data_IF_851614508376
#
_entry.id   IF_851614508376
#
_cell.length_a   1.000
_cell.length_b   1.000
_cell.length_c   1.000
_cell.angle_alpha   90.00
_cell.angle_beta   90.00
_cell.angle_gamma   90.00
#
_symmetry.space_group_name_H-M   'P 1'
#
loop_
_entity.id
_entity.type
_entity.pdbx_description
1 polymer ?
#
# COMPACT_ATOMS: atom_id res chain seq x y z
N UNK A 1 28.92 22.24 -7.98
CA UNK A 1 27.91 22.89 -8.43
C UNK A 1 27.27 22.93 -9.72
N UNK A 2 25.83 21.63 -8.85
CA UNK A 2 24.53 21.61 -10.35
C UNK A 2 23.72 21.33 -9.43
N UNK A 3 23.12 21.99 -9.22
CA UNK A 3 21.66 21.78 -8.78
C UNK A 3 20.95 20.41 -8.91
N UNK A 4 20.42 19.60 -8.13
CA UNK A 4 19.68 18.48 -8.78
C UNK A 4 18.31 18.79 -7.93
N UNK A 5 17.38 18.79 -8.87
CA UNK A 5 15.98 18.93 -9.02
C UNK A 5 15.53 17.73 -8.46
N UNK A 6 15.63 17.35 -7.05
CA UNK A 6 14.64 16.42 -6.48
C UNK A 6 13.17 16.13 -6.64
N UNK A 7 13.09 15.15 -7.80
CA UNK A 7 11.83 14.26 -8.37
C UNK A 7 11.57 13.59 -7.19
N UNK A 8 10.97 14.03 -6.05
CA UNK A 8 9.96 13.31 -5.13
C UNK A 8 9.29 11.91 -5.74
N UNK A 9 10.03 11.03 -5.52
CA UNK A 9 8.78 9.79 -5.83
C UNK A 9 7.70 9.48 -4.97
N UNK A 10 6.93 10.56 -4.48
CA UNK A 10 5.79 10.45 -3.54
C UNK A 10 4.19 9.27 -3.83
N UNK A 11 4.52 8.76 -3.37
CA UNK A 11 2.97 7.71 -3.40
C UNK A 11 1.72 8.43 -3.62
N UNK A 12 1.52 8.72 -4.77
CA UNK A 12 0.65 9.69 -4.89
C UNK A 12 -0.86 9.26 -5.00
N UNK A 13 -1.43 9.00 -3.04
CA UNK A 13 -2.94 9.07 -3.28
C UNK A 13 -3.61 10.47 -4.08
N UNK A 14 -3.81 10.23 -5.05
CA UNK A 14 -4.62 11.52 -5.65
C UNK A 14 -5.68 11.49 -5.13
N UNK A 15 -6.10 12.43 -4.13
CA UNK A 15 -6.79 12.88 -3.66
C UNK A 15 -7.40 14.45 -4.90
N UNK A 16 -7.98 13.35 -5.54
CA UNK A 16 -8.91 14.75 -6.71
C UNK A 16 -9.99 15.13 -5.84
N UNK A 17 -10.03 16.21 -5.21
CA UNK A 17 -10.78 17.11 -4.61
C UNK A 17 -10.77 18.01 -5.50
N UNK A 18 -11.79 18.44 -7.01
CA UNK A 18 -12.20 19.28 -7.76
C UNK A 18 -12.82 20.51 -7.03
N UNK A 19 -12.12 21.50 -6.21
CA UNK A 19 -12.76 22.74 -5.99
C UNK A 19 -12.12 24.19 -7.06
N UNK A 20 -13.15 24.07 -8.23
CA UNK A 20 -13.39 25.18 -8.84
C UNK A 20 -14.05 25.89 -8.21
N UNK A 21 -13.53 27.05 -7.36
CA UNK A 21 -14.34 28.55 -7.11
C UNK A 21 -14.16 29.38 -8.33
N UNK A 22 -15.24 29.64 -8.79
CA UNK A 22 -15.31 29.93 -10.45
C UNK A 22 -14.29 31.46 -10.14
N UNK A 23 -13.60 31.80 -11.31
CA UNK A 23 -13.30 33.43 -11.80
C UNK A 23 -12.72 33.12 -13.23
N UNK A 24 -14.41 34.06 -14.39
CA UNK A 24 -13.95 34.33 -15.41
C UNK A 24 -12.60 34.74 -16.03
N UNK A 25 -11.82 34.01 -16.89
CA UNK A 25 -11.60 34.94 -18.30
C UNK A 25 -11.72 34.10 -19.29
N UNK A 26 -12.01 34.54 -20.46
CA UNK A 26 -12.41 34.86 -21.95
C UNK A 26 -11.30 35.03 -22.78
N UNK A 27 -11.64 34.48 -23.69
CA UNK A 27 -11.63 34.70 -25.21
C UNK A 27 -10.19 33.99 -25.60
N UNK A 28 -9.89 33.73 -26.36
CA UNK A 28 -10.84 33.26 -28.59
C UNK A 28 -9.40 33.08 -29.53
N UNK A 29 -9.76 31.69 -29.75
CA UNK A 29 -9.59 32.13 -31.22
C UNK A 29 -9.66 30.70 -32.02
N UNK A 30 -10.64 31.30 -32.94
CA UNK A 30 -11.17 30.15 -34.01
C UNK A 30 -10.12 29.10 -34.91
N UNK A 31 -10.87 27.99 -35.52
CA UNK A 31 -10.84 27.95 -36.92
C UNK A 31 -11.62 26.61 -37.12
N UNK A 32 -12.82 26.70 -37.34
CA UNK A 32 -13.62 26.68 -39.03
C UNK A 32 -13.85 24.79 -39.40
N UNK A 33 -14.71 24.17 -39.24
CA UNK A 33 -15.28 23.45 -40.12
C UNK A 33 -16.82 22.02 -39.64
N UNK A 34 -17.71 23.27 -40.43
CA UNK A 34 -18.65 22.58 -41.14
C UNK A 34 -19.92 22.03 -39.55
N UNK A 35 -21.14 22.51 -39.28
CA UNK A 35 -22.59 22.29 -39.04
C UNK A 35 -22.89 21.81 -40.01
N UNK A 36 -23.27 19.92 -39.78
CA UNK A 36 -24.72 19.41 -40.46
C UNK A 36 -25.28 18.91 -38.97
N UNK A 37 -26.43 19.59 -39.16
CA UNK A 37 -27.52 18.93 -37.83
C UNK A 37 -27.87 17.89 -38.47
N UNK A 38 -28.19 16.54 -37.13
CA UNK A 38 -29.29 15.76 -37.00
C UNK A 38 -29.27 15.18 -36.14
N UNK A 39 -30.45 15.51 -35.56
CA UNK A 39 -30.85 15.37 -33.96
C UNK A 39 -30.38 13.58 -33.74
N UNK A 40 -29.39 13.69 -33.00
CA UNK A 40 -29.44 12.49 -31.97
C UNK A 40 -29.69 13.33 -30.64
N UNK A 41 -31.64 13.04 -30.29
CA UNK A 41 -31.41 12.46 -28.60
C UNK A 41 -30.73 11.66 -28.29
N UNK A 42 -29.24 11.90 -27.58
CA UNK A 42 -28.80 11.25 -26.86
C UNK A 42 -30.07 10.68 -25.48
N UNK A 43 -30.48 9.08 -25.64
CA UNK A 43 -31.28 8.43 -24.96
C UNK A 43 -30.43 8.26 -23.65
N UNK A 44 -30.58 8.69 -22.65
CA UNK A 44 -30.44 8.68 -21.45
C UNK A 44 -30.45 6.88 -21.47
N UNK A 45 -29.41 6.29 -20.99
CA UNK A 45 -29.78 4.88 -20.71
C UNK A 45 -29.92 5.22 -19.29
N UNK A 46 -30.66 4.10 -18.95
CA UNK A 46 -31.30 3.95 -17.18
C UNK A 46 -30.63 4.55 -16.52
N UNK A 47 -30.96 5.26 -15.90
CA UNK A 47 -29.95 6.44 -14.55
C UNK A 47 -30.28 4.69 -13.16
N UNK A 48 -29.32 3.89 -13.35
CA UNK A 48 -29.56 3.03 -12.02
C UNK A 48 -29.49 3.88 -10.72
N UNK A 49 -31.24 3.67 -10.02
CA UNK A 49 -31.14 4.19 -8.76
C UNK A 49 -30.63 4.11 -7.49
N UNK A 50 -29.30 4.52 -7.69
CA UNK A 50 -28.27 3.93 -6.78
C UNK A 50 -28.86 3.77 -5.39
N UNK A 51 -28.91 2.97 -4.96
CA UNK A 51 -30.03 3.24 -3.43
C UNK A 51 -28.94 3.54 -2.16
N UNK A 52 -29.41 4.08 -1.36
CA UNK A 52 -28.18 5.35 -0.32
C UNK A 52 -27.50 4.28 -0.05
N UNK A 53 -26.40 4.68 -0.06
CA UNK A 53 -25.40 4.01 0.74
C UNK A 53 -23.47 5.53 0.57
N UNK A 54 -22.85 4.97 1.11
CA UNK A 54 -21.23 5.73 0.93
C UNK A 54 -20.24 4.83 0.14
N UNK A 55 -19.52 5.28 -0.79
CA UNK A 55 -18.77 4.34 -1.46
C UNK A 55 -17.23 4.91 -1.40
N UNK A 56 -16.39 3.92 -1.28
CA UNK A 56 -15.15 4.13 -1.30
C UNK A 56 -14.26 3.56 -2.59
N UNK A 57 -13.77 4.82 -3.00
CA UNK A 57 -12.61 4.40 -4.61
C UNK A 57 -11.36 5.10 -3.87
N UNK A 58 -10.79 3.44 -4.25
CA UNK A 58 -9.15 3.58 -4.06
C UNK A 58 -8.41 3.09 -5.13
N UNK A 59 -7.62 4.09 -5.63
CA UNK A 59 -6.60 4.22 -6.53
C UNK A 59 -4.81 3.80 -5.58
N UNK A 60 -4.66 2.33 -6.10
CA UNK A 60 -3.38 1.83 -5.55
C UNK A 60 -2.37 1.99 -6.66
N UNK A 61 -1.67 3.25 -6.94
CA UNK A 61 -0.25 3.26 -8.16
C UNK A 61 0.87 2.78 -7.43
N UNK A 62 1.22 1.68 -7.61
CA UNK A 62 2.32 0.85 -7.24
C UNK A 62 3.31 0.92 -8.18
N UNK A 63 4.74 0.60 -8.28
CA UNK A 63 5.53 0.90 -9.29
C UNK A 63 5.26 0.32 -10.33
N UNK A 64 4.95 -1.31 -10.06
CA UNK A 64 4.22 -2.24 -11.02
C UNK A 64 3.74 -2.59 -11.70
N UNK A 65 2.29 -1.61 -10.90
CA UNK A 65 1.01 -1.48 -11.72
C UNK A 65 -0.03 -0.41 -11.05
N UNK A 66 -0.96 -0.12 -11.46
CA UNK A 66 -2.04 0.86 -11.26
C UNK A 66 -3.50 0.14 -10.69
N UNK A 67 -3.84 -0.06 -9.63
CA UNK A 67 -5.02 -0.55 -9.35
C UNK A 67 -6.39 0.09 -9.06
N UNK A 68 -7.90 0.08 -8.60
CA UNK A 68 -9.10 0.70 -8.76
C UNK A 68 -9.72 -0.24 -7.99
N UNK A 69 -10.31 0.35 -6.90
CA UNK A 69 -11.33 -0.74 -6.06
C UNK A 69 -12.27 0.41 -5.79
N UNK A 70 -13.17 -0.39 -5.85
CA UNK A 70 -14.76 0.58 -5.70
C UNK A 70 -15.18 -0.13 -4.57
N UNK A 71 -15.99 -0.24 -3.52
CA UNK A 71 -16.20 -0.58 -2.28
C UNK A 71 -18.07 0.62 -1.86
N UNK A 72 -18.72 0.11 -1.66
CA UNK A 72 -20.19 0.44 -1.21
C UNK A 72 -20.41 -0.04 0.48
N UNK A 73 -20.82 1.60 0.96
CA UNK A 73 -21.21 0.95 2.30
C UNK A 73 -22.74 1.32 3.04
N UNK A 74 -23.60 1.06 3.65
CA UNK A 74 -24.34 1.13 4.43
C UNK A 74 -24.43 2.51 5.31
N UNK A 75 -25.78 2.96 6.02
CA UNK A 75 -25.38 4.53 6.72
C UNK A 75 -24.31 3.93 8.50
N UNK A 76 -24.38 2.74 8.37
CA UNK A 76 -23.55 2.44 9.66
C UNK A 76 -22.24 1.79 9.60
N UNK A 77 -21.84 2.07 8.21
CA UNK A 77 -20.54 1.68 7.66
C UNK A 77 -20.45 0.36 7.28
N UNK A 78 -21.22 -0.37 7.15
CA UNK A 78 -21.32 -1.77 7.19
C UNK A 78 -21.34 -2.14 5.43
N UNK A 79 -20.36 -2.85 4.71
CA UNK A 79 -20.13 -3.53 3.50
C UNK A 79 -21.59 -4.07 2.70
N UNK A 80 -21.99 -4.09 1.60
CA UNK A 80 -22.51 -3.70 1.01
C UNK A 80 -22.80 -4.07 -0.11
N UNK A 81 -23.35 -4.68 -0.91
CA UNK A 81 -23.40 -5.25 -2.50
C UNK A 81 -23.23 -4.22 -3.25
N UNK A 82 -22.52 -3.85 -4.44
CA UNK A 82 -22.24 -2.89 -5.24
C UNK A 82 -22.69 -3.17 -6.63
N UNK A 83 -23.80 -2.80 -7.11
CA UNK A 83 -24.51 -3.24 -7.89
C UNK A 83 -25.41 -4.06 -8.25
N UNK A 84 -26.33 -4.66 -8.82
CA UNK A 84 -27.31 -5.46 -9.08
C UNK A 84 -26.78 -7.17 -8.57
N UNK A 85 -25.95 -7.44 -8.53
CA UNK A 85 -25.27 -8.74 -8.23
C UNK A 85 -24.58 -9.16 -6.75
N UNK A 86 -24.14 -9.81 -6.71
CA UNK A 86 -24.06 -10.29 -5.07
C UNK A 86 -22.29 -9.47 -4.59
N UNK A 87 -21.42 -9.11 -5.52
CA UNK A 87 -20.07 -8.81 -5.20
C UNK A 87 -20.24 -7.30 -4.80
N UNK A 88 -18.76 -7.55 -3.63
CA UNK A 88 -18.66 -6.11 -2.56
C UNK A 88 -17.85 -5.21 -3.02
N UNK A 89 -17.05 -5.73 -3.78
CA UNK A 89 -15.80 -4.68 -4.66
C UNK A 89 -15.65 -5.18 -6.22
N UNK A 90 -15.66 -3.29 -6.71
CA UNK A 90 -15.23 -3.44 -8.19
C UNK A 90 -13.87 -3.29 -8.37
N UNK A 91 -13.08 -4.38 -8.87
CA UNK A 91 -11.39 -4.00 -8.47
C UNK A 91 -11.56 -4.06 -10.50
N UNK A 92 -10.16 -2.85 -11.04
CA UNK A 92 -9.60 -3.80 -11.99
C UNK A 92 -8.08 -2.92 -11.92
N UNK A 93 -7.58 -3.24 -13.24
CA UNK A 93 -5.71 -2.92 -13.07
C UNK A 93 -5.42 -3.36 -14.28
N UNK A 94 -4.24 -1.82 -14.43
CA UNK A 94 -3.49 -1.60 -15.34
C UNK A 94 -1.66 -1.79 -15.24
N UNK A 95 -1.32 -1.95 -16.38
CA UNK A 95 0.21 -2.09 -16.33
C UNK A 95 1.16 -1.31 -17.43
N UNK A 96 2.32 -1.13 -17.33
CA UNK A 96 3.00 -0.43 -16.00
C UNK A 96 2.19 0.11 -15.09
N UNK A 97 2.76 0.47 -13.83
CA UNK A 97 2.91 0.94 -12.82
C UNK A 97 3.34 2.86 -12.85
N UNK A 98 3.19 3.70 -12.48
CA UNK A 98 2.80 5.40 -12.66
C UNK A 98 4.25 5.40 -12.63
N UNK A 99 5.18 5.09 -12.19
CA UNK A 99 6.76 5.22 -11.37
C UNK A 99 7.38 4.91 -13.51
N UNK A 100 6.91 3.78 -13.82
CA UNK A 100 7.29 3.81 -15.07
C UNK A 100 7.06 4.99 -16.00
N UNK A 101 6.10 6.07 -16.03
CA UNK A 101 6.25 6.76 -17.00
C UNK A 101 6.68 8.45 -16.31
N UNK A 102 8.13 8.52 -15.23
CA UNK A 102 8.64 9.34 -14.79
C UNK A 102 9.05 10.39 -15.75
N UNK A 103 9.04 11.80 -15.93
CA UNK A 103 9.25 12.35 -16.60
C UNK A 103 8.39 12.54 -17.87
N UNK A 104 7.04 11.69 -18.14
CA UNK A 104 6.22 11.54 -18.68
C UNK A 104 4.28 11.83 -18.23
N UNK A 105 3.92 12.59 -17.48
CA UNK A 105 2.88 13.02 -16.51
C UNK A 105 1.45 13.03 -17.39
N UNK A 106 1.66 13.40 -19.05
CA UNK A 106 0.10 12.55 -19.54
C UNK A 106 0.16 11.79 -19.95
N UNK A 107 1.55 10.94 -20.11
CA UNK A 107 1.07 9.38 -20.59
C UNK A 107 0.91 8.75 -19.22
N UNK A 108 1.35 8.85 -17.82
CA UNK A 108 0.85 8.25 -16.82
C UNK A 108 -0.45 8.61 -16.62
N UNK A 109 -1.14 10.17 -16.38
CA UNK A 109 -2.59 10.25 -16.35
C UNK A 109 -3.02 9.47 -17.58
N UNK A 110 -2.98 9.34 -18.98
CA UNK A 110 -3.48 8.61 -20.38
C UNK A 110 -3.75 7.07 -19.88
N UNK A 111 -2.66 6.72 -18.88
CA UNK A 111 -2.30 5.03 -18.48
C UNK A 111 -4.11 4.26 -17.30
N UNK A 112 -3.91 5.59 -16.80
CA UNK A 112 -4.70 5.09 -15.87
C UNK A 112 -6.44 5.88 -16.13
N UNK A 113 -6.83 6.19 -17.13
CA UNK A 113 -7.92 6.46 -17.76
C UNK A 113 -9.09 5.46 -17.50
N UNK A 114 -8.87 3.73 -18.53
CA UNK A 114 -9.81 2.55 -17.93
C UNK A 114 -10.43 2.42 -16.49
N UNK A 115 -8.79 2.93 -15.18
CA UNK A 115 -9.46 2.89 -13.89
C UNK A 115 -10.26 3.58 -13.59
N UNK A 116 -10.30 5.19 -13.69
CA UNK A 116 -10.91 6.05 -13.80
C UNK A 116 -12.77 6.06 -14.55
N UNK A 117 -12.66 5.56 -15.48
CA UNK A 117 -13.94 5.37 -16.28
C UNK A 117 -14.58 4.11 -15.40
N UNK A 118 -14.16 3.21 -15.21
CA UNK A 118 -14.96 2.21 -13.99
C UNK A 118 -15.18 2.41 -13.14
N UNK A 119 -14.19 3.60 -11.92
CA UNK A 119 -14.80 4.16 -11.04
C UNK A 119 -16.03 4.98 -11.28
N UNK A 120 -15.81 5.50 -11.97
CA UNK A 120 -16.96 6.66 -12.58
C UNK A 120 -18.32 6.12 -12.76
N UNK A 121 -18.58 4.50 -13.40
CA UNK A 121 -19.24 4.32 -13.92
C UNK A 121 -20.24 3.37 -12.53
N UNK A 122 -19.55 3.12 -11.58
CA UNK A 122 -19.95 2.48 -10.27
C UNK A 122 -20.15 3.44 -9.49
N UNK A 123 -19.45 4.63 -8.98
CA UNK A 123 -20.08 5.94 -8.07
C UNK A 123 -20.83 6.84 -8.54
N UNK A 124 -22.06 7.19 -7.70
CA UNK A 124 -22.79 8.42 -8.04
C UNK A 124 -22.17 9.58 -8.18
N UNK A 125 -21.96 10.17 -8.80
CA UNK A 125 -21.20 11.63 -9.93
C UNK A 125 -21.42 12.57 -8.19
N UNK A 126 -22.49 12.67 -7.32
CA UNK A 126 -22.70 13.15 -6.04
C UNK A 126 -21.65 12.80 -4.71
N UNK A 127 -20.84 11.77 -4.93
CA UNK A 127 -19.94 11.10 -3.46
C UNK A 127 -18.94 11.11 -4.16
N UNK A 128 -18.60 11.29 -5.12
CA UNK A 128 -17.04 11.11 -5.76
C UNK A 128 -16.09 12.50 -4.61
N UNK A 129 -16.42 13.83 -3.97
CA UNK A 129 -15.94 14.75 -3.49
C UNK A 129 -15.84 14.29 -1.89
N UNK A 130 -16.48 13.03 -1.41
CA UNK A 130 -16.20 12.93 0.36
C UNK A 130 -15.46 11.30 0.27
N UNK A 131 -14.91 11.17 -0.24
CA UNK A 131 -14.33 9.48 -0.07
C UNK A 131 -12.88 9.60 0.10
N UNK A 132 -12.47 9.05 1.48
CA UNK A 132 -10.58 8.58 1.92
C UNK A 132 -10.76 7.36 2.10
N UNK A 133 -9.34 6.88 1.95
CA UNK A 133 -9.22 5.55 2.23
C UNK A 133 -7.50 5.64 3.06
N UNK A 134 -7.39 4.98 4.13
CA UNK A 134 -5.81 4.09 4.74
C UNK A 134 -6.10 2.91 5.05
N UNK A 135 -5.47 2.14 4.48
CA UNK A 135 -4.50 0.53 4.43
C UNK A 135 -5.22 -0.01 5.34
N UNK A 136 -4.19 1.20 7.01
CA UNK A 136 -4.31 0.14 8.39
C UNK A 136 -6.06 0.45 8.87
N UNK A 137 -6.73 1.19 7.83
CA UNK A 137 -8.16 1.36 8.97
C UNK A 137 -9.25 0.34 8.53
N UNK A 138 -8.82 0.34 7.01
CA UNK A 138 -9.43 -0.76 5.83
C UNK A 138 -9.28 -1.91 6.80
N UNK A 139 -8.04 -2.63 6.78
CA UNK A 139 -7.94 -3.98 7.57
C UNK A 139 -8.50 -4.29 9.10
N UNK A 140 -8.32 -2.91 9.77
CA UNK A 140 -9.24 -3.15 11.19
C UNK A 140 -10.67 -2.73 10.88
N UNK A 141 -11.29 -2.30 9.82
CA UNK A 141 -12.60 -2.29 9.48
C UNK A 141 -12.91 -3.87 9.09
N UNK A 142 -12.28 -4.45 8.09
CA UNK A 142 -12.75 -5.67 7.87
C UNK A 142 -12.85 -6.47 8.48
N UNK A 143 -11.47 -6.65 9.82
CA UNK A 143 -11.71 -7.75 10.96
C UNK A 143 -12.46 -7.01 11.87
N UNK A 144 -13.45 -6.34 12.01
CA UNK A 144 -14.59 -6.08 13.31
C UNK A 144 -13.79 -5.39 14.33
N UNK A 145 -12.53 -5.13 14.03
CA UNK A 145 -11.51 -4.56 15.13
C UNK A 145 -12.03 -3.12 15.61
N UNK A 146 -12.60 -2.31 14.86
CA UNK A 146 -13.26 -0.67 15.13
C UNK A 146 -14.46 -0.99 16.03
N UNK A 147 -14.69 0.65 16.70
CA UNK A 147 -15.49 0.69 17.48
C UNK A 147 -15.15 0.01 18.98
N UNK A 148 -14.13 -0.93 19.28
CA UNK A 148 -13.57 -0.64 20.26
C UNK A 148 -12.38 -0.09 20.96
N UNK A 149 -11.60 -0.81 21.90
CA UNK A 149 -10.14 0.10 22.72
C UNK A 149 -8.81 0.09 21.31
N UNK A 150 -8.37 0.53 21.12
CA UNK A 150 -7.39 0.56 20.18
C UNK A 150 -6.38 -0.86 20.41
N UNK A 151 -6.08 -0.88 21.77
CA UNK A 151 -5.72 -2.06 22.05
C UNK A 151 -6.18 -3.65 21.42
N UNK A 152 -7.22 -3.79 20.86
CA UNK A 152 -8.17 -4.94 20.02
C UNK A 152 -8.09 -4.53 18.25
N UNK A 153 -7.14 -3.04 18.18
CA UNK A 153 -6.63 -3.26 16.39
C UNK A 153 -5.35 -4.14 16.39
N UNK A 154 -5.15 -4.84 15.04
CA UNK A 154 -3.91 -5.11 14.46
C UNK A 154 -3.39 -4.01 13.64
N UNK A 155 -2.14 -3.49 13.87
CA UNK A 155 -0.74 -3.54 13.18
C UNK A 155 -0.90 -3.45 11.79
N UNK A 156 -0.61 -2.63 10.82
CA UNK A 156 -0.05 -2.87 9.31
C UNK A 156 1.34 -2.42 8.79
N UNK A 157 1.85 -3.79 8.15
CA UNK A 157 3.35 -3.31 7.06
C UNK A 157 3.09 -4.06 5.81
N UNK A 158 2.81 -3.11 5.10
CA UNK A 158 3.02 -2.77 3.89
C UNK A 158 3.93 -2.75 2.95
N UNK A 159 4.56 -4.05 2.23
CA UNK A 159 5.79 -3.66 1.54
C UNK A 159 5.46 -3.28 -0.21
N UNK A 160 5.23 -2.25 -0.32
CA UNK A 160 5.14 -2.28 -1.88
C UNK A 160 6.41 -2.28 -3.12
N UNK A 161 6.05 -2.10 -3.95
CA UNK A 161 7.65 -2.00 -4.94
C UNK A 161 8.28 -0.68 -4.91
N UNK A 162 8.16 0.30 -4.33
CA UNK A 162 9.08 1.63 -3.64
C UNK A 162 9.45 1.72 -2.42
N UNK A 163 8.18 1.81 -1.49
CA UNK A 163 8.32 2.33 -0.59
C UNK A 163 7.47 0.74 0.89
N UNK A 164 8.14 1.04 1.55
CA UNK A 164 7.15 -0.09 3.10
C UNK A 164 6.50 1.30 4.03
N UNK A 165 5.03 0.97 4.04
CA UNK A 165 4.40 1.59 5.16
C UNK A 165 3.93 0.85 6.48
N UNK A 166 4.26 1.69 7.49
CA UNK A 166 3.80 1.21 9.01
C UNK A 166 2.70 2.02 9.37
N UNK A 167 1.82 1.32 9.99
CA UNK A 167 0.18 2.09 10.26
C UNK A 167 0.00 1.17 11.07
N UNK A 168 -0.63 1.38 12.70
CA UNK A 168 -0.96 1.02 13.59
C UNK A 168 -1.19 2.10 14.73
N UNK A 169 -2.50 1.54 15.84
CA UNK A 169 -3.21 2.74 16.79
C UNK A 169 -2.58 2.69 17.59
N UNK A 170 -2.36 3.61 18.57
CA UNK A 170 -1.45 4.03 19.52
C UNK A 170 -2.21 4.79 20.77
N UNK A 171 -1.61 4.87 21.84
CA UNK A 171 -2.20 5.72 23.04
C UNK A 171 -2.53 7.04 22.96
N UNK A 172 -3.07 7.33 23.15
CA UNK A 172 -3.53 9.66 23.74
C UNK A 172 -1.90 10.11 24.18
N UNK A 173 -0.94 8.85 24.53
CA UNK A 173 0.01 9.92 25.20
C UNK A 173 1.19 9.41 24.29
N UNK A 174 1.47 8.59 23.83
CA UNK A 174 2.03 8.38 22.58
C UNK A 174 2.09 9.14 21.32
N UNK A 175 0.77 9.36 21.47
CA UNK A 175 0.28 10.73 20.22
C UNK A 175 0.65 11.78 20.47
N UNK A 176 0.65 12.69 21.70
CA UNK A 176 0.85 13.63 22.54
C UNK A 176 2.60 13.82 22.56
N UNK A 177 3.30 12.79 22.60
CA UNK A 177 4.65 12.60 22.52
C UNK A 177 5.16 12.69 21.02
N UNK A 178 4.77 12.38 20.32
CA UNK A 178 4.45 12.85 18.77
C UNK A 178 6.02 13.75 18.53
N UNK A 179 7.29 13.11 17.68
CA UNK A 179 7.75 14.27 17.45
C UNK A 179 7.21 15.19 16.22
N UNK A 180 7.44 16.31 16.08
CA UNK A 180 7.28 17.00 14.83
C UNK A 180 7.97 16.81 13.57
N UNK A 181 7.90 17.16 12.51
CA UNK A 181 8.19 16.33 11.42
C UNK A 181 8.56 17.77 10.73
N UNK A 182 9.63 17.69 9.30
CA UNK A 182 10.03 18.89 8.70
C UNK A 182 8.99 19.52 8.21
N UNK A 183 8.82 21.10 7.35
CA UNK A 183 7.96 21.14 7.01
C UNK A 183 7.55 20.38 5.30
N UNK A 184 6.45 19.83 4.93
CA UNK A 184 6.26 19.09 3.82
C UNK A 184 6.05 18.12 3.97
N UNK A 185 6.84 17.69 4.76
CA UNK A 185 6.35 15.70 5.13
C UNK A 185 5.07 15.26 5.93
N UNK A 186 4.49 14.35 5.85
CA UNK A 186 3.48 14.00 6.49
C UNK A 186 3.96 13.57 8.20
N UNK A 187 2.99 14.06 8.82
CA UNK A 187 2.58 13.82 10.13
C UNK A 187 2.88 12.63 10.79
N UNK A 188 3.33 11.81 11.51
CA UNK A 188 3.86 10.59 11.90
C UNK A 188 1.89 10.26 12.90
N UNK A 189 1.18 11.27 13.25
CA UNK A 189 0.16 10.96 14.32
C UNK A 189 -1.16 11.27 12.86
N UNK A 190 -2.15 10.64 12.69
CA UNK A 190 -3.65 11.05 12.61
C UNK A 190 -4.72 10.64 13.03
N UNK A 191 -5.26 11.39 13.34
CA UNK A 191 -5.89 11.33 14.39
C UNK A 191 -7.52 10.80 13.48
N UNK A 192 -8.43 10.17 13.66
CA UNK A 192 -9.52 9.38 12.83
C UNK A 192 -10.68 9.02 13.64
N UNK A 193 -11.63 9.54 13.45
CA UNK A 193 -13.21 9.20 14.12
C UNK A 193 -13.82 7.59 13.61
N UNK A 194 -13.70 6.98 13.87
CA UNK A 194 -14.42 5.52 13.19
C UNK A 194 -15.06 4.28 14.07
N UNK A 195 -16.42 3.95 13.65
CA UNK A 195 -17.17 3.41 14.16
C UNK A 195 -17.71 4.15 15.68
N UNK A 196 -17.52 5.47 16.10
CA UNK A 196 -17.71 6.31 16.99
C UNK A 196 -16.81 6.33 18.42
N UNK A 197 -15.72 6.20 17.93
CA UNK A 197 -14.56 5.96 18.84
C UNK A 197 -12.93 7.10 17.70
N UNK A 198 -12.66 8.33 18.84
CA UNK A 198 -11.48 8.18 18.38
C UNK A 198 -10.23 7.23 18.58
N UNK A 199 -9.16 7.44 17.16
CA UNK A 199 -8.42 6.93 16.92
C UNK A 199 -6.67 8.01 16.84
N UNK A 200 -5.97 7.44 18.01
CA UNK A 200 -4.60 8.24 16.87
C UNK A 200 -4.29 6.82 16.56
N UNK A 201 -3.93 7.01 15.20
CA UNK A 201 -3.66 6.14 14.30
C UNK A 201 -1.51 6.65 13.63
N UNK A 202 -0.71 6.08 14.34
CA UNK A 202 0.73 6.12 13.99
C UNK A 202 0.87 5.62 11.91
N UNK A 203 1.37 6.29 11.47
CA UNK A 203 1.27 6.09 10.17
C UNK A 203 2.78 6.55 9.49
N UNK A 204 3.64 5.96 9.04
CA UNK A 204 4.98 6.14 8.65
C UNK A 204 4.81 5.34 6.80
N UNK A 205 5.81 6.40 6.33
CA UNK A 205 6.24 5.57 4.83
C UNK A 205 7.06 6.08 4.69
N UNK A 206 7.88 4.71 4.29
CA UNK A 206 9.42 4.53 4.67
C UNK A 206 9.67 4.38 3.17
N UNK A 207 10.04 5.60 2.59
CA UNK A 207 10.34 5.85 1.14
C UNK A 207 12.06 6.47 1.06
N UNK A 208 12.88 5.75 -0.37
CA UNK A 208 14.20 5.44 0.17
C UNK A 208 15.20 5.64 -1.34
N UNK A 209 16.20 5.54 -1.14
CA UNK A 209 17.08 5.70 -2.48
C UNK A 209 16.88 4.34 -3.20
N UNK A 210 17.28 4.02 -4.27
CA UNK A 210 17.05 3.15 -5.04
C UNK A 210 18.57 2.70 -4.93
N UNK A 211 18.75 1.84 -4.56
CA UNK A 211 20.61 0.69 -4.86
C UNK A 211 20.05 0.32 -5.99
N UNK A 212 21.23 -0.21 -7.03
CA UNK A 212 21.55 -1.13 -8.02
C UNK A 212 21.96 -2.32 -7.37
N UNK A 213 21.42 -3.59 -7.51
CA UNK A 213 21.50 -4.94 -6.59
C UNK A 213 22.45 -5.48 -8.64
N UNK A 214 23.27 -6.06 -7.68
CA UNK A 214 24.00 -7.68 -8.65
C UNK A 214 24.27 -8.66 -7.57
N UNK A 215 23.10 -9.67 -8.30
CA UNK A 215 23.35 -11.06 -7.85
C UNK A 215 24.75 -11.89 -8.40
N UNK A 216 25.05 -12.34 -7.57
CA UNK A 216 26.41 -13.88 -8.27
C UNK A 216 25.52 -14.71 -8.74
N UNK A 217 26.07 -15.40 -9.82
CA UNK A 217 25.01 -16.19 -10.34
C UNK A 217 25.36 -17.95 -10.03
N UNK A 218 26.21 -17.83 -9.35
CA UNK A 218 27.02 -18.91 -8.21
C UNK A 218 26.12 -19.24 -6.85
N UNK A 219 25.65 -17.91 -6.51
CA UNK A 219 24.76 -17.59 -4.81
C UNK A 219 25.55 -16.63 -4.14
N UNK A 220 25.38 -16.68 -2.82
CA UNK A 220 25.49 -15.12 -2.47
C UNK A 220 25.89 -15.73 -0.69
N UNK A 221 26.39 -14.97 -0.14
CA UNK A 221 26.95 -15.25 1.44
C UNK A 221 26.05 -14.40 2.18
N UNK A 222 25.03 -15.14 3.24
CA UNK A 222 24.30 -14.87 3.60
C UNK A 222 24.37 -13.78 4.63
N UNK A 223 25.59 -13.75 5.44
CA UNK A 223 25.71 -12.08 6.12
C UNK A 223 26.42 -11.04 5.51
N UNK A 224 27.22 -11.16 4.71
CA UNK A 224 28.03 -10.23 3.93
C UNK A 224 26.65 -9.78 3.08
N UNK A 225 25.36 -10.30 2.75
CA UNK A 225 24.34 -9.66 1.81
C UNK A 225 23.72 -9.22 2.91
N UNK A 226 23.53 -9.18 4.27
CA UNK A 226 22.70 -9.22 5.30
C UNK A 226 23.47 -7.24 5.81
N UNK A 227 24.73 -7.79 5.89
CA UNK A 227 25.94 -6.63 5.93
C UNK A 227 25.18 -5.24 5.11
N UNK A 228 25.14 -5.79 4.16
CA UNK A 228 25.17 -4.75 2.68
C UNK A 228 23.32 -4.37 2.77
N UNK A 229 22.11 -4.90 3.32
CA UNK A 229 20.94 -4.32 3.45
C UNK A 229 20.77 -3.76 4.71
N UNK A 230 21.50 -4.15 5.85
CA UNK A 230 21.29 -3.38 7.40
C UNK A 230 22.08 -1.80 7.21
N UNK A 231 23.22 -1.35 6.23
CA UNK A 231 23.52 -0.91 5.96
C UNK A 231 22.77 0.08 5.13
N UNK A 232 22.11 -0.60 3.86
CA UNK A 232 20.97 0.56 3.24
C UNK A 232 19.42 0.71 3.88
N UNK A 233 19.55 -0.15 4.80
CA UNK A 233 18.10 0.64 5.87
C UNK A 233 18.89 1.72 6.63
N UNK A 234 19.73 1.76 7.03
CA UNK A 234 20.73 2.87 8.00
C UNK A 234 20.34 2.83 9.13
N UNK A 235 20.46 0.98 9.86
CA UNK A 235 19.79 0.52 10.73
C UNK A 235 20.66 2.03 12.42
N UNK A 236 21.96 2.10 12.24
CA UNK A 236 22.82 2.96 12.87
C UNK A 236 22.08 4.84 13.36
N UNK A 237 21.58 4.88 11.71
CA UNK A 237 20.99 6.54 12.01
C UNK A 237 20.59 6.73 13.59
N UNK A 238 21.17 8.15 13.47
CA UNK A 238 21.12 8.74 15.04
C UNK A 238 19.77 9.22 14.86
N UNK A 239 19.01 8.54 16.29
CA UNK A 239 17.37 8.81 16.82
C UNK A 239 17.19 9.88 17.48
N UNK A 240 16.63 11.38 16.99
CA UNK A 240 15.97 12.26 17.18
C UNK A 240 15.15 12.30 18.55
N UNK A 241 14.19 10.77 18.40
CA UNK A 241 13.18 10.55 19.33
C UNK A 241 13.05 9.89 20.43
N UNK A 242 12.75 9.42 21.18
CA UNK A 242 12.94 8.50 21.98
C UNK A 242 13.07 7.10 22.11
N UNK A 243 12.53 6.56 20.54
CA UNK A 243 12.78 5.45 20.20
C UNK A 243 12.89 5.29 18.88
N UNK A 244 13.18 5.20 17.57
CA UNK A 244 13.59 4.46 16.10
C UNK A 244 13.35 3.67 16.05
N UNK A 245 12.97 3.09 14.31
CA UNK A 245 13.25 2.18 13.65
C UNK A 245 14.57 2.17 13.03
N UNK A 246 14.52 2.53 11.44
CA UNK A 246 15.22 2.76 11.06
C UNK A 246 15.68 3.81 10.26
N UNK A 247 16.57 4.67 9.63
CA UNK A 247 17.13 5.88 9.25
C UNK A 247 16.73 7.21 9.82
N UNK A 248 16.91 6.72 11.83
CA UNK A 248 16.21 7.68 12.58
C UNK A 248 14.80 7.94 12.34
N UNK A 249 13.97 7.37 11.71
CA UNK A 249 12.56 7.82 11.87
C UNK A 249 11.43 7.43 13.37
N UNK A 250 10.89 7.99 13.74
CA UNK A 250 10.08 7.39 15.08
C UNK A 250 9.02 6.27 15.04
N UNK A 251 9.72 5.47 16.06
CA UNK A 251 8.91 4.37 16.01
C UNK A 251 7.56 3.93 16.70
N UNK A 252 7.00 5.46 16.43
CA UNK A 252 5.19 5.52 16.83
C UNK A 252 5.32 4.86 18.12
N UNK A 253 6.38 4.58 19.20
CA UNK A 253 5.85 5.03 20.57
C UNK A 253 5.45 2.91 21.05
N UNK A 254 5.12 1.91 20.20
CA UNK A 254 4.89 0.76 20.18
C UNK A 254 3.64 0.51 21.30
N UNK A 255 3.34 -0.48 21.46
CA UNK A 255 2.50 -1.34 22.50
C UNK A 255 1.05 -1.67 21.69
N UNK A 256 -0.25 -2.05 22.35
CA UNK A 256 -0.84 -2.98 22.45
C UNK A 256 -1.56 -2.48 21.12
N UNK A 257 -1.47 -2.05 20.31
CA UNK A 257 -2.39 -1.78 18.54
C UNK A 257 -0.98 -2.27 17.69
N UNK A 258 0.25 -2.59 18.16
CA UNK A 258 1.06 -3.57 17.35
C UNK A 258 1.80 -5.00 17.93
N UNK A 259 0.98 -5.19 18.58
CA UNK A 259 0.28 -6.55 19.39
C UNK A 259 0.24 -7.71 17.95
N UNK A 260 -0.48 -7.62 17.80
CA UNK A 260 -1.15 -8.37 16.56
C UNK A 260 -0.69 -7.39 15.22
N UNK A 261 -0.09 -8.16 14.09
CA UNK A 261 0.58 -7.45 12.91
C UNK A 261 -0.08 -8.57 11.56
N UNK A 262 -0.53 -7.62 10.95
CA UNK A 262 -0.97 -7.96 9.83
C UNK A 262 0.61 -7.44 8.82
N UNK A 263 1.46 -8.21 7.47
CA UNK A 263 2.41 -8.09 6.90
C UNK A 263 1.79 -8.41 5.42
N UNK A 264 1.89 -7.40 4.39
CA UNK A 264 0.83 -7.28 3.60
C UNK A 264 1.79 -6.80 2.07
N UNK A 265 1.23 -7.22 1.19
CA UNK A 265 2.17 -7.31 -0.71
C UNK A 265 3.08 -7.92 -0.27
N UNK A 266 4.11 -7.57 -0.77
CA UNK A 266 5.51 -8.68 -0.91
C UNK A 266 5.98 -9.94 0.16
N UNK A 267 5.10 -9.52 1.45
CA UNK A 267 5.57 -10.21 2.60
C UNK A 267 4.78 -11.56 1.94
N UNK A 268 3.89 -11.58 1.99
CA UNK A 268 2.68 -12.35 1.17
C UNK A 268 3.54 -13.03 -0.08
N UNK A 269 3.73 -12.67 -0.86
CA UNK A 269 4.07 -13.48 -2.45
C UNK A 269 5.45 -14.05 -1.97
N UNK A 270 6.42 -13.78 -1.12
CA UNK A 270 7.36 -13.70 -0.78
C UNK A 270 7.36 -15.02 0.22
N UNK A 271 6.45 -15.21 1.15
CA UNK A 271 6.21 -16.61 1.98
C UNK A 271 5.38 -17.33 1.44
N UNK A 272 4.89 -17.40 0.51
CA UNK A 272 4.04 -18.04 -0.47
C UNK A 272 5.06 -18.98 -1.55
N UNK A 273 5.59 -17.96 -2.11
CA UNK A 273 6.29 -18.14 -3.10
C UNK A 273 7.77 -19.08 -2.67
N UNK A 274 8.15 -19.03 -1.38
CA UNK A 274 9.47 -20.07 -0.89
C UNK A 274 8.32 -20.97 0.29
N UNK A 275 7.15 -21.23 0.30
CA UNK A 275 6.78 -22.26 0.67
C UNK A 275 6.75 -22.17 2.48
N UNK A 276 6.60 -20.70 3.07
CA UNK A 276 5.99 -20.16 4.51
C UNK A 276 5.35 -20.49 4.82
N UNK A 277 4.21 -20.56 3.97
CA UNK A 277 2.65 -20.73 3.81
C UNK A 277 2.02 -21.38 3.14
N UNK A 278 1.13 -22.27 3.00
CA UNK A 278 -0.12 -22.63 1.91
C UNK A 278 -0.33 -21.40 0.96
N UNK A 279 0.52 -22.45 -0.24
CA UNK A 279 0.47 -20.97 -1.41
C UNK A 279 -0.92 -20.60 -1.94
N UNK A 280 -1.81 -21.75 -1.99
CA UNK A 280 -3.29 -21.56 -1.99
C UNK A 280 -3.78 -20.75 -1.08
N UNK A 281 -3.56 -20.51 0.13
CA UNK A 281 -4.46 -19.56 1.07
C UNK A 281 -4.29 -17.76 0.99
N UNK A 282 -4.93 -16.87 0.71
CA UNK A 282 -4.94 -16.08 0.85
C UNK A 282 -4.18 -15.24 2.25
N UNK A 283 -4.10 -15.93 3.04
CA UNK A 283 -3.42 -15.42 3.90
C UNK A 283 -2.87 -16.60 5.06
N UNK A 284 -1.89 -15.88 5.95
CA UNK A 284 -1.11 -17.56 6.45
C UNK A 284 -0.53 -16.62 7.85
N UNK A 285 -0.33 -17.91 8.91
CA UNK A 285 0.97 -17.47 9.87
C UNK A 285 2.47 -17.59 9.59
N UNK A 286 3.28 -17.01 10.20
CA UNK A 286 4.81 -17.26 10.29
C UNK A 286 5.17 -16.58 11.15
N UNK A 287 6.40 -16.68 11.06
CA UNK A 287 7.64 -15.59 11.77
C UNK A 287 8.86 -14.91 11.04
N UNK A 288 9.68 -13.96 11.49
CA UNK A 288 10.63 -12.85 10.90
C UNK A 288 11.87 -14.15 10.98
N UNK A 289 12.01 -15.14 11.77
CA UNK A 289 12.99 -16.36 11.90
C UNK A 289 12.74 -16.91 10.53
N UNK A 290 11.19 -17.47 10.60
CA UNK A 290 11.12 -18.47 9.09
C UNK A 290 11.53 -17.92 8.00
N UNK A 291 11.62 -16.50 7.39
CA UNK A 291 12.13 -16.12 6.26
C UNK A 291 13.83 -15.84 6.02
N UNK A 292 14.75 -15.98 7.60
CA UNK A 292 15.72 -15.97 8.01
C UNK A 292 16.33 -17.20 7.59
N UNK A 293 15.36 -18.53 7.61
CA UNK A 293 16.11 -19.84 7.68
C UNK A 293 15.79 -19.92 6.30
N UNK A 294 14.78 -19.45 5.49
CA UNK A 294 14.70 -19.56 4.16
C UNK A 294 15.65 -18.36 3.29
N UNK A 295 16.11 -17.68 3.83
CA UNK A 295 17.82 -16.96 3.14
C UNK A 295 18.70 -18.14 3.28
N UNK A 296 19.08 -18.62 4.26
CA UNK A 296 19.99 -18.91 5.11
C UNK A 296 20.19 -20.47 4.06
N UNK A 297 19.45 -21.05 3.61
CA UNK A 297 19.11 -22.03 2.56
C UNK A 297 19.26 -21.57 1.46
N UNK A 298 19.11 -20.67 0.99
CA UNK A 298 18.88 -20.09 -0.72
C UNK A 298 19.93 -19.46 -1.15
N UNK A 299 20.23 -18.87 -0.25
CA UNK A 299 21.80 -17.73 -0.25
C UNK A 299 23.11 -18.75 -0.93
N UNK A 300 23.40 -19.48 -0.80
CA UNK A 300 24.43 -20.09 -1.35
C UNK A 300 23.83 -20.83 -2.57
N UNK A 301 22.42 -20.70 -3.07
CA UNK A 301 21.83 -21.52 -3.89
C UNK A 301 22.18 -20.66 -5.28
N UNK A 302 22.86 -21.18 -6.23
CA UNK A 302 23.07 -20.96 -7.81
C UNK A 302 21.55 -20.17 -8.64
N UNK A 303 21.72 -19.31 -9.92
CA UNK A 303 20.05 -19.32 -9.69
C UNK A 303 19.27 -20.14 -10.67
N UNK A 304 20.06 -21.35 -11.54
CA UNK A 304 19.41 -22.51 -11.92
C UNK A 304 18.87 -23.50 -10.41
N UNK A 305 19.81 -23.16 -9.64
CA UNK A 305 19.51 -24.37 -8.81
C UNK A 305 18.20 -23.89 -7.74
N UNK A 306 18.19 -22.18 -6.80
CA UNK A 306 17.41 -21.76 -6.78
C UNK A 306 16.04 -21.85 -7.23
N UNK A 307 15.99 -21.71 -8.58
CA UNK A 307 14.59 -21.55 -9.94
C UNK A 307 14.09 -23.10 -9.52
N UNK A 308 14.96 -23.83 -9.53
CA UNK A 308 14.26 -25.37 -9.41
C UNK A 308 13.85 -25.82 -8.13
N UNK A 309 14.70 -25.04 -6.92
CA UNK A 309 14.18 -25.34 -5.63
C UNK A 309 13.03 -24.80 -5.38
N UNK A 310 12.50 -23.66 -5.66
CA UNK A 310 11.40 -22.77 -5.55
C UNK A 310 10.68 -22.17 -7.07
N UNK A 311 9.95 -23.14 -7.22
CA UNK A 311 8.93 -23.33 -8.67
C UNK A 311 8.25 -22.04 -9.09
N UNK A 312 7.63 -21.63 -7.74
CA UNK A 312 7.28 -20.45 -7.95
C UNK A 312 7.48 -19.49 -7.93
N UNK A 313 8.62 -18.81 -7.44
CA UNK A 313 9.39 -17.35 -7.72
C UNK A 313 9.38 -17.46 -8.90
N UNK A 314 9.17 -15.74 -9.71
CA UNK A 314 9.43 -15.56 -10.79
C UNK A 314 11.00 -16.18 -11.17
N UNK A 315 11.32 -16.02 -12.91
CA UNK A 315 12.76 -16.83 -13.25
C UNK A 315 13.35 -15.18 -13.20
N UNK A 316 12.42 -14.20 -13.59
CA UNK A 316 13.16 -12.76 -13.41
C UNK A 316 13.89 -12.52 -11.79
N UNK A 317 12.91 -12.59 -10.80
CA UNK A 317 13.37 -12.75 -9.13
C UNK A 317 14.15 -13.70 -8.83
N UNK A 318 14.77 -14.93 -9.27
CA UNK A 318 14.96 -15.64 -9.29
C UNK A 318 16.79 -15.81 -8.46
N UNK A 319 17.05 -14.22 -9.51
CA UNK A 319 18.59 -14.04 -8.64
C UNK A 319 18.48 -13.02 -7.60
N UNK A 320 17.86 -12.49 -7.17
CA UNK A 320 17.25 -11.97 -5.93
C UNK A 320 16.86 -12.19 -4.62
N UNK A 321 16.36 -13.88 -4.64
CA UNK A 321 15.67 -13.76 -3.99
C UNK A 321 16.34 -13.94 -2.23
N UNK A 322 17.18 -14.35 -2.54
CA UNK A 322 18.13 -14.32 -1.52
C UNK A 322 18.65 -13.10 -0.70
N UNK A 323 18.38 -11.90 -1.93
CA UNK A 323 18.37 -10.32 -0.93
C UNK A 323 17.39 -10.03 -0.67
N UNK A 324 16.04 -10.62 -1.41
CA UNK A 324 14.75 -9.89 -0.78
C UNK A 324 14.66 -10.64 0.70
N UNK A 325 14.78 -11.80 1.12
CA UNK A 325 14.12 -12.55 1.90
C UNK A 325 15.22 -12.02 2.93
N UNK A 326 16.42 -11.77 3.16
CA UNK A 326 17.36 -11.17 4.07
C UNK A 326 16.70 -9.52 3.94
N UNK A 327 16.58 -8.92 3.28
CA UNK A 327 15.37 -7.58 3.37
C UNK A 327 14.44 -7.58 3.96
N UNK A 328 13.84 -8.57 3.74
CA UNK A 328 12.63 -8.96 5.05
C UNK A 328 12.35 -9.12 6.41
N UNK A 329 13.57 -10.26 6.28
CA UNK A 329 13.75 -10.71 7.60
C UNK A 329 14.45 -9.24 8.38
N UNK A 330 15.47 -8.64 7.92
CA UNK A 330 16.10 -7.53 8.81
C UNK A 330 15.63 -5.91 8.83
N UNK A 331 14.32 -5.64 7.83
CA UNK A 331 12.94 -4.73 7.93
C UNK A 331 12.24 -5.17 9.33
N UNK A 332 12.24 -6.75 9.46
CA UNK A 332 11.03 -6.72 10.32
C UNK A 332 12.12 -6.75 11.56
N UNK A 333 13.20 -7.57 12.16
CA UNK A 333 13.83 -7.36 13.07
C UNK A 333 14.52 -5.99 13.28
N UNK A 334 15.85 -5.85 12.39
CA UNK A 334 16.63 -4.92 12.41
C UNK A 334 15.90 -3.21 12.67
N UNK A 335 14.80 -3.35 11.84
CA UNK A 335 14.59 -1.95 11.16
C UNK A 335 13.17 -1.68 12.17
N UNK A 336 12.34 -2.64 12.20
CA UNK A 336 10.85 -2.84 12.97
C UNK A 336 11.21 -3.06 14.59
N UNK A 337 12.13 -3.82 15.13
CA UNK A 337 12.59 -4.25 16.28
C UNK A 337 12.04 -5.51 16.63
N UNK A 338 11.03 -6.15 15.91
CA UNK A 338 10.33 -7.16 16.21
C UNK A 338 11.10 -8.47 16.44
N UNK A 339 10.57 -9.17 17.73
CA UNK A 339 11.22 -10.44 17.98
C UNK A 339 11.38 -11.73 16.90
N UNK A 340 12.64 -11.90 16.43
CA UNK A 340 12.64 -13.27 15.56
C UNK A 340 11.39 -14.46 15.62
N UNK A 341 10.98 -14.32 16.51
CA UNK A 341 9.90 -15.43 17.37
C UNK A 341 8.15 -14.94 17.13
N UNK A 342 7.94 -13.43 17.18
CA UNK A 342 7.21 -13.33 17.10
C UNK A 342 6.03 -13.67 15.70
N UNK A 343 4.86 -14.41 16.28
CA UNK A 343 4.03 -14.93 15.24
C UNK A 343 3.32 -13.63 14.47
N UNK A 344 3.26 -13.35 12.66
CA UNK A 344 2.78 -12.45 12.26
C UNK A 344 2.02 -13.64 11.02
N UNK A 345 0.49 -12.24 10.61
CA UNK A 345 0.33 -13.14 9.26
C UNK A 345 0.65 -12.18 8.35
N UNK A 346 0.64 -12.94 7.47
CA UNK A 346 0.89 -12.62 6.21
C UNK A 346 -0.51 -12.43 5.60
N UNK A 347 -0.65 -11.47 4.64
CA UNK A 347 -1.83 -11.68 3.80
C UNK A 347 -1.79 -11.26 2.04
N UNK A 348 -2.59 -11.58 1.53
CA UNK A 348 -2.91 -10.77 0.33
C UNK A 348 -4.18 -10.46 0.66
N UNK A 349 -5.01 -11.19 0.83
CA UNK A 349 -6.48 -10.63 1.45
C UNK A 349 -6.98 -11.22 2.60
N UNK A 350 -7.82 -10.56 3.31
CA UNK A 350 -8.91 -10.95 4.62
C UNK A 350 -9.70 -11.10 4.41
N UNK A 351 -10.22 -12.04 5.07
CA UNK A 351 -11.90 -12.85 5.22
C UNK A 351 -12.72 -11.90 6.12
N UNK A 352 -14.03 -11.08 5.31
CA UNK A 352 -15.22 -10.45 6.02
C UNK A 352 -16.23 -10.96 5.29
N UNK A 353 -17.10 -11.87 6.55
CA UNK A 353 -18.22 -12.28 6.51
C UNK A 353 -17.65 -13.91 5.23
N UNK A 354 -18.32 -13.95 3.99
CA UNK A 354 -18.41 -14.91 3.45
C UNK A 354 -17.37 -14.36 2.14
N UNK A 355 -16.59 -13.33 2.44
CA UNK A 355 -15.68 -13.14 1.17
C UNK A 355 -14.51 -12.45 1.80
N UNK A 356 -13.52 -13.00 0.96
CA UNK A 356 -11.76 -12.42 0.72
C UNK A 356 -11.76 -11.15 -0.02
N UNK A 357 -11.38 -10.32 1.16
CA UNK A 357 -10.98 -8.61 0.37
C UNK A 357 -9.78 -8.74 0.65
#
# INVERSE_FOLDING_TARGET
MAQAHHASSVLLLLLVAFSFAGSAFAADAAVLGRKAGIGAVAEEGPELKAAPGKYAVIFDAGSTGTRVHVFRFDKKMELIDIGDGDDIEVFAKVEPGLSAYAGRPQEAAKSIVPLLEKAKSTVPRWLMKKTPVKLGVALNYLLGNLGGDYSKTVGVIDLGGGSVQMAYAISADAAAAAPGVPQGDDPYVTKEYLKGRDYNVYVHSYNGEQYDAIAPPQGAAYDKCREDVTRALKISAPCQAKNCTFNGAWNGGGGPGQADLYVTSSFYYMASDVGLIDSEATSGKTTPAAFRAAAEKICPMGFVEAKAAYPKVRSADAPYICMDLIYQYSLLVDGFGLEPTKEITVAQKVKHGEYFI
#
